data_IF_524087358523
#
_entry.id   IF_524087358523
#
_cell.length_a   1.000
_cell.length_b   1.000
_cell.length_c   1.000
_cell.angle_alpha   90.00
_cell.angle_beta   90.00
_cell.angle_gamma   90.00
#
_symmetry.space_group_name_H-M   'P 1'
#
loop_
_entity.id
_entity.type
_entity.pdbx_description
1 polymer ?
#
# COMPACT_ATOMS: atom_id res chain seq x y z
N UNK A 1 12.26 -12.10 22.03
CA UNK A 1 12.05 -13.12 21.48
C UNK A 1 12.83 -13.33 19.91
N UNK A 2 13.33 -14.02 19.63
CA UNK A 2 14.15 -14.64 18.33
C UNK A 2 13.78 -15.75 17.30
N UNK A 3 14.14 -16.11 16.62
CA UNK A 3 13.64 -16.59 15.28
C UNK A 3 14.32 -18.08 15.27
N UNK A 4 13.45 -19.22 15.64
CA UNK A 4 14.19 -20.51 15.41
C UNK A 4 14.85 -21.01 14.92
N UNK A 5 15.68 -22.01 14.50
CA UNK A 5 15.88 -22.45 13.82
C UNK A 5 14.84 -23.87 12.91
N UNK A 6 14.62 -24.01 11.58
CA UNK A 6 13.78 -24.61 11.39
C UNK A 6 14.31 -25.90 10.46
N UNK A 7 13.66 -27.15 10.85
CA UNK A 7 13.60 -28.14 10.43
C UNK A 7 12.59 -28.73 9.73
N UNK A 8 12.48 -29.82 9.19
CA UNK A 8 11.91 -30.76 8.46
C UNK A 8 10.49 -31.08 9.58
N UNK A 9 10.56 -30.86 10.84
CA UNK A 9 9.96 -31.21 12.03
C UNK A 9 8.91 -29.81 12.48
N UNK A 10 9.54 -28.59 12.15
CA UNK A 10 9.10 -27.62 12.55
C UNK A 10 7.53 -27.21 11.93
N UNK A 11 6.80 -26.74 13.20
CA UNK A 11 5.47 -26.12 12.68
C UNK A 11 5.46 -25.43 11.44
N UNK A 12 4.79 -25.01 10.41
CA UNK A 12 4.49 -24.38 10.00
C UNK A 12 2.74 -23.62 9.36
N UNK A 13 2.62 -22.54 9.45
CA UNK A 13 1.80 -22.02 8.69
C UNK A 13 1.23 -22.29 7.57
N UNK A 14 0.17 -22.62 7.13
CA UNK A 14 -0.33 -23.65 5.44
C UNK A 14 -1.58 -23.03 5.46
N UNK A 15 -2.11 -22.82 4.13
CA UNK A 15 -3.67 -22.51 3.80
C UNK A 15 -3.70 -21.15 4.20
N UNK A 16 -2.94 -20.51 4.56
CA UNK A 16 -3.40 -19.05 4.64
C UNK A 16 -4.29 -18.37 3.62
N UNK A 17 -5.79 -17.84 4.05
CA UNK A 17 -6.68 -17.26 3.24
C UNK A 17 -7.32 -15.69 4.36
N UNK A 18 -7.71 -14.80 3.00
CA UNK A 18 -8.21 -13.80 4.12
C UNK A 18 -9.49 -13.44 3.22
N UNK A 19 -10.45 -12.81 3.61
CA UNK A 19 -12.05 -12.43 3.33
C UNK A 19 -11.66 -11.31 3.88
N UNK A 20 -11.93 -9.90 2.65
CA UNK A 20 -12.58 -8.87 3.26
C UNK A 20 -13.89 -8.14 2.56
N UNK A 21 -14.76 -7.56 3.89
CA UNK A 21 -15.56 -7.38 3.90
C UNK A 21 -16.45 -6.34 4.99
N UNK A 22 -17.43 -4.97 4.66
CA UNK A 22 -17.69 -4.21 5.18
C UNK A 22 -16.11 -3.45 6.31
N UNK A 23 -15.20 -3.41 6.02
CA UNK A 23 -13.62 -2.92 6.19
C UNK A 23 -13.54 -3.68 7.64
N UNK A 24 -13.71 -5.18 7.03
CA UNK A 24 -12.99 -6.50 8.12
C UNK A 24 -12.62 -7.11 7.07
N UNK A 25 -10.99 -7.40 7.58
CA UNK A 25 -10.13 -8.86 7.30
C UNK A 25 -10.46 -10.15 8.13
N UNK A 26 -10.83 -10.71 7.69
CA UNK A 26 -10.90 -12.17 8.46
C UNK A 26 -9.61 -13.05 7.54
N UNK A 27 -9.21 -13.63 8.92
CA UNK A 27 -7.81 -14.37 8.36
C UNK A 27 -8.01 -15.60 8.60
N UNK A 28 -7.99 -16.84 7.77
CA UNK A 28 -7.85 -18.08 7.72
C UNK A 28 -6.62 -18.76 7.72
N UNK A 29 -5.90 -20.28 8.25
CA UNK A 29 -5.07 -20.89 8.52
C UNK A 29 -5.35 -22.04 8.74
N UNK A 30 -4.99 -22.89 8.24
CA UNK A 30 -4.44 -24.20 9.06
C UNK A 30 -3.88 -23.82 10.39
N UNK A 31 -4.57 -24.67 11.50
CA UNK A 31 -3.45 -23.96 12.62
C UNK A 31 -2.79 -25.60 12.88
N UNK A 32 -1.45 -24.77 13.14
CA UNK A 32 -0.41 -26.51 13.06
C UNK A 32 -0.71 -26.88 14.21
N UNK A 33 -0.14 -28.47 14.13
CA UNK A 33 -0.03 -29.29 15.42
C UNK A 33 1.10 -29.01 16.44
N UNK A 34 0.91 -29.21 17.33
CA UNK A 34 1.23 -28.99 19.07
C UNK A 34 1.35 -27.42 18.96
N UNK A 35 1.07 -26.25 18.19
CA UNK A 35 1.00 -24.78 18.72
C UNK A 35 0.25 -24.46 19.41
N UNK A 36 0.33 -23.61 20.53
CA UNK A 36 -0.82 -23.36 21.59
C UNK A 36 -1.27 -21.97 21.01
N UNK A 37 -0.41 -21.21 20.63
CA UNK A 37 -0.81 -19.52 19.91
C UNK A 37 0.35 -19.19 18.85
N UNK A 38 -0.26 -18.34 18.05
CA UNK A 38 0.96 -18.00 16.75
C UNK A 38 1.03 -16.33 17.55
N UNK A 39 1.66 -15.50 16.26
CA UNK A 39 1.87 -13.74 16.94
C UNK A 39 1.45 -13.54 15.83
N UNK A 40 0.60 -12.67 15.09
CA UNK A 40 0.20 -12.16 14.61
C UNK A 40 0.72 -10.63 14.02
N UNK A 41 1.57 -10.44 12.67
CA UNK A 41 1.97 -9.03 12.68
C UNK A 41 1.51 -8.49 11.38
N UNK A 42 1.02 -7.04 11.64
CA UNK A 42 0.09 -6.52 10.56
C UNK A 42 1.55 -5.10 10.43
N UNK A 43 1.33 -5.09 9.00
CA UNK A 43 2.28 -3.39 8.81
C UNK A 43 1.41 -3.25 7.36
N UNK A 44 1.65 -1.91 6.97
CA UNK A 44 1.95 -1.49 5.76
C UNK A 44 2.77 -2.38 4.46
N UNK A 45 1.81 -2.82 3.97
CA UNK A 45 3.04 -3.98 2.56
C UNK A 45 3.79 -3.40 1.81
N UNK A 46 4.33 -2.08 2.10
CA UNK A 46 4.88 -1.74 1.53
C UNK A 46 6.96 -1.84 2.52
N UNK A 47 6.18 -1.99 4.03
CA UNK A 47 7.50 -1.33 4.67
C UNK A 47 8.58 -2.98 4.64
N UNK A 48 9.90 -2.47 5.20
CA UNK A 48 10.80 -3.42 4.97
C UNK A 48 10.44 -5.25 5.34
N UNK A 49 10.46 -5.93 4.93
CA UNK A 49 10.10 -7.29 5.65
C UNK A 49 11.60 -7.89 5.94
N UNK A 50 12.39 -7.59 5.24
CA UNK A 50 13.61 -8.01 5.85
C UNK A 50 14.22 -7.79 6.65
N UNK A 51 14.06 -8.78 7.97
CA UNK A 51 15.26 -8.21 9.29
C UNK A 51 15.49 -9.68 9.63
N UNK A 52 16.73 -9.50 10.05
CA UNK A 52 16.94 -10.97 11.28
C UNK A 52 16.64 -11.00 12.36
N UNK A 53 15.90 -10.01 13.32
CA UNK A 53 14.90 -10.25 14.14
C UNK A 53 13.28 -10.09 13.62
N UNK A 54 12.37 -10.76 14.63
CA UNK A 54 11.00 -10.66 14.68
C UNK A 54 10.31 -8.84 14.87
N UNK A 55 9.84 -8.60 13.84
CA UNK A 55 9.25 -7.27 14.36
C UNK A 55 8.27 -7.18 15.69
N UNK A 56 8.44 -6.00 15.86
CA UNK A 56 8.08 -5.21 17.32
C UNK A 56 6.34 -5.36 16.40
N UNK A 57 5.72 -4.94 18.10
CA UNK A 57 4.39 -5.14 18.13
C UNK A 57 3.47 -5.92 17.73
N UNK A 58 3.70 -7.29 17.46
CA UNK A 58 2.81 -8.43 17.05
C UNK A 58 1.56 -8.72 18.12
N UNK A 59 0.58 -9.13 17.76
CA UNK A 59 -0.47 -9.77 18.29
C UNK A 59 -0.39 -11.17 18.93
N UNK A 60 -0.57 -11.39 19.69
CA UNK A 60 -0.55 -13.06 20.69
C UNK A 60 -1.67 -13.03 20.56
N UNK A 61 -1.97 -14.76 19.56
CA UNK A 61 -3.42 -15.09 19.45
C UNK A 61 -3.16 -16.81 19.53
N UNK A 62 -4.44 -16.99 20.53
CA UNK A 62 -4.43 -17.99 21.04
C UNK A 62 -5.26 -19.29 19.77
N UNK A 63 -5.24 -20.85 20.13
CA UNK A 63 -6.03 -21.45 19.24
C UNK A 63 -7.57 -21.72 19.93
N UNK A 64 -7.58 -21.17 21.15
CA UNK A 64 -9.00 -21.07 22.01
C UNK A 64 -9.58 -19.43 20.81
N UNK A 65 -8.92 -18.59 21.12
CA UNK A 65 -9.34 -17.21 20.55
C UNK A 65 -9.64 -17.74 18.66
N UNK A 66 -8.64 -18.09 18.10
CA UNK A 66 -9.36 -19.02 16.47
C UNK A 66 -10.04 -19.58 16.59
N UNK A 67 -10.38 -20.82 17.42
CA UNK A 67 -11.94 -21.61 17.33
C UNK A 67 -12.98 -20.62 17.47
N UNK A 68 -13.04 -19.70 18.32
CA UNK A 68 -14.36 -19.20 19.12
C UNK A 68 -14.57 -17.96 18.05
N UNK A 69 -13.89 -17.32 17.43
CA UNK A 69 -14.02 -16.37 16.40
C UNK A 69 -14.15 -16.96 14.79
N UNK A 70 -13.75 -17.99 14.87
CA UNK A 70 -13.79 -18.97 13.15
C UNK A 70 -12.52 -18.09 12.16
N UNK A 71 -11.39 -18.17 12.79
CA UNK A 71 -10.29 -17.42 12.13
C UNK A 71 -10.38 -15.60 13.13
N UNK A 72 -8.67 -15.19 12.60
CA UNK A 72 -8.22 -13.91 12.81
C UNK A 72 -9.17 -12.72 12.76
N UNK A 73 -9.93 -11.75 12.84
CA UNK A 73 -10.66 -10.96 12.39
C UNK A 73 -10.26 -9.50 12.95
N UNK A 74 -9.60 -8.99 11.78
CA UNK A 74 -9.32 -7.12 12.27
C UNK A 74 -10.12 -6.29 11.45
N UNK A 75 -10.03 -5.31 12.11
CA UNK A 75 -10.75 -4.32 11.23
C UNK A 75 -9.69 -3.41 10.77
N UNK A 76 -9.90 -3.29 9.19
CA UNK A 76 -9.33 -2.60 8.42
C UNK A 76 -9.26 -1.03 8.63
N UNK A 77 -8.79 -0.48 9.54
CA UNK A 77 -8.77 1.14 9.51
C UNK A 77 -7.90 1.74 8.72
N UNK A 78 -6.87 1.04 8.23
CA UNK A 78 -5.72 1.62 7.53
C UNK A 78 -6.22 1.87 6.00
N UNK A 79 -5.47 2.74 5.15
CA UNK A 79 -5.70 2.75 3.77
C UNK A 79 -4.60 2.37 3.32
N UNK A 80 -4.62 1.81 1.58
CA UNK A 80 -3.79 1.31 0.85
C UNK A 80 -3.46 -0.71 1.01
N UNK A 81 -2.71 -0.94 1.06
CA UNK A 81 -1.94 -2.40 0.92
C UNK A 81 -1.68 -2.77 2.11
N UNK A 82 -2.03 -3.60 2.88
CA UNK A 82 -2.05 -4.30 4.55
C UNK A 82 -1.13 -5.38 4.68
N UNK A 83 0.15 -5.90 5.24
CA UNK A 83 0.58 -7.31 4.83
C UNK A 83 0.34 -7.80 6.31
N UNK A 84 -0.31 -8.94 6.89
CA UNK A 84 -0.70 -9.73 7.39
C UNK A 84 1.08 -10.91 7.88
N UNK A 85 1.56 -11.27 8.61
CA UNK A 85 2.48 -12.32 8.68
C UNK A 85 1.93 -12.90 10.00
N UNK A 86 2.23 -14.20 9.84
CA UNK A 86 1.53 -14.82 10.89
C UNK A 86 3.03 -16.48 11.62
N UNK A 87 3.34 -16.03 12.58
CA UNK A 87 4.39 -17.21 13.40
C UNK A 87 4.07 -17.72 14.26
N UNK A 88 4.17 -19.04 13.75
CA UNK A 88 4.08 -20.38 14.62
C UNK A 88 4.92 -20.14 16.04
N UNK A 89 4.08 -19.84 17.12
CA UNK A 89 5.33 -19.85 18.85
C UNK A 89 5.16 -20.71 19.24
N UNK A 90 6.94 -21.16 19.38
CA UNK A 90 7.19 -22.21 20.25
C UNK A 90 7.74 -21.56 21.23
N UNK A 91 7.33 -22.51 22.52
CA UNK A 91 7.70 -22.50 23.86
C UNK A 91 8.76 -23.70 24.50
N UNK A 92 10.06 -23.01 24.48
CA UNK A 92 10.69 -24.25 24.37
C UNK A 92 11.68 -23.58 25.65
N UNK A 93 11.98 -24.49 26.91
CA UNK A 93 12.22 -23.85 28.04
C UNK A 93 12.13 -23.13 28.63
N UNK A 94 11.50 -22.19 28.42
CA UNK A 94 10.63 -21.04 29.56
C UNK A 94 11.13 -19.65 28.02
N UNK A 95 12.43 -19.68 27.10
CA UNK A 95 12.04 -18.95 26.00
C UNK A 95 10.94 -19.37 24.64
N UNK A 96 11.09 -17.65 24.17
CA UNK A 96 9.78 -18.00 23.40
C UNK A 96 10.66 -17.38 22.18
N UNK A 97 10.33 -18.50 20.93
CA UNK A 97 10.80 -18.66 19.37
C UNK A 97 9.42 -18.69 18.94
N UNK A 98 9.84 -17.74 17.67
CA UNK A 98 8.74 -17.32 16.56
C UNK A 98 10.00 -18.52 14.94
N UNK A 99 8.79 -19.23 14.48
CA UNK A 99 9.03 -19.70 13.10
C UNK A 99 9.23 -19.08 12.46
N UNK A 100 10.64 -19.16 11.67
CA UNK A 100 10.85 -17.86 10.17
C UNK A 100 10.88 -18.73 9.22
N UNK A 101 8.77 -18.59 8.57
CA UNK A 101 9.23 -19.10 7.36
C UNK A 101 9.92 -18.68 5.73
N UNK A 102 10.41 -18.66 5.37
CA UNK A 102 10.91 -18.20 4.21
C UNK A 102 10.13 -18.35 2.69
N UNK A 103 9.44 -19.27 2.67
CA UNK A 103 8.56 -19.83 1.22
C UNK A 103 7.41 -18.49 1.20
N UNK A 104 7.02 -17.77 2.30
CA UNK A 104 6.13 -16.70 2.43
C UNK A 104 4.72 -16.81 2.74
N UNK A 105 4.49 -18.04 2.56
CA UNK A 105 3.15 -19.16 2.98
C UNK A 105 2.38 -18.68 3.98
N UNK A 106 2.73 -18.11 5.20
CA UNK A 106 2.46 -17.58 6.25
C UNK A 106 2.56 -15.57 6.59
N UNK A 107 2.37 -15.32 4.90
CA UNK A 107 1.83 -14.27 4.66
C UNK A 107 1.39 -13.62 3.72
N UNK A 108 0.28 -13.05 4.08
CA UNK A 108 -0.94 -12.46 3.12
C UNK A 108 -1.16 -11.10 3.18
N UNK A 109 -1.43 -9.96 1.86
CA UNK A 109 -1.72 -9.23 1.55
C UNK A 109 -3.15 -8.61 0.65
N UNK A 110 -3.58 -7.91 1.85
CA UNK A 110 -4.94 -7.26 1.41
C UNK A 110 -5.08 -5.68 1.34
N UNK A 111 -6.22 -5.59 0.49
CA UNK A 111 -6.39 -3.84 0.33
C UNK A 111 -7.04 -3.69 1.38
N UNK A 112 -6.79 -2.49 2.32
CA UNK A 112 -7.64 -1.61 3.31
C UNK A 112 -8.67 -0.80 2.63
N UNK A 113 -8.52 -0.13 1.16
CA UNK A 113 -8.90 0.52 0.23
C UNK A 113 -8.11 1.34 -0.17
N UNK A 114 -8.75 2.00 -1.54
CA UNK A 114 -7.51 2.79 -1.87
C UNK A 114 -7.40 4.52 -1.52
N UNK A 115 -6.24 5.30 -1.40
CA UNK A 115 -6.12 6.15 -0.77
C UNK A 115 -6.64 7.42 -2.01
N UNK A 116 -7.36 8.53 -1.87
CA UNK A 116 -7.75 8.94 -2.65
C UNK A 116 -6.93 9.91 -3.07
N UNK A 117 -6.35 10.41 -4.30
CA UNK A 117 -5.25 11.71 -4.86
C UNK A 117 -6.41 12.45 -5.92
N UNK A 118 -6.81 13.68 -5.52
CA UNK A 118 -7.65 14.77 -6.06
C UNK A 118 -6.55 15.19 -6.77
N UNK A 119 -7.21 15.62 -8.33
CA UNK A 119 -6.76 16.91 -8.90
C UNK A 119 -6.91 17.80 -9.69
N UNK A 120 -6.82 18.77 -9.29
CA UNK A 120 -7.58 20.25 -10.34
C UNK A 120 -6.28 20.45 -11.00
N UNK A 121 -6.89 20.66 -12.50
CA UNK A 121 -5.88 21.59 -13.33
C UNK A 121 -6.64 22.92 -14.26
N UNK A 122 -6.06 24.32 -13.56
CA UNK A 122 -6.53 25.50 -13.84
C UNK A 122 -6.03 25.89 -14.89
N UNK A 123 -6.37 26.70 -15.81
CA UNK A 123 -5.67 26.85 -16.94
C UNK A 123 -6.05 28.79 -17.18
N UNK A 124 -4.65 29.58 -17.19
CA UNK A 124 -5.13 31.07 -17.57
C UNK A 124 -4.69 31.09 -18.71
N UNK A 125 -5.46 32.07 -19.39
CA UNK A 125 -5.34 32.61 -20.70
C UNK A 125 -4.86 34.14 -20.37
N UNK A 126 -3.56 34.34 -21.01
CA UNK A 126 -3.01 36.14 -21.40
C UNK A 126 -3.94 36.23 -22.23
N UNK A 127 -4.74 37.76 -22.57
CA UNK A 127 -5.55 37.93 -23.57
C UNK A 127 -4.39 38.35 -24.42
N UNK A 128 -3.78 37.88 -25.79
CA UNK A 128 -2.99 37.50 -27.02
C UNK A 128 -1.84 36.97 -26.25
N UNK A 129 -1.55 36.24 -25.73
CA UNK A 129 -0.55 35.57 -24.79
C UNK A 129 -0.13 34.06 -26.50
N UNK A 130 0.64 33.95 -26.92
CA UNK A 130 1.03 32.28 -27.23
C UNK A 130 0.91 31.20 -26.37
N UNK A 131 1.21 31.64 -25.11
CA UNK A 131 1.41 30.81 -23.93
C UNK A 131 0.71 31.08 -22.93
N UNK A 132 -0.32 29.77 -22.44
CA UNK A 132 -1.14 29.94 -20.91
C UNK A 132 -0.54 29.34 -20.17
N UNK A 133 -0.83 29.49 -18.63
CA UNK A 133 -0.41 29.51 -17.28
C UNK A 133 -1.32 28.16 -17.05
N UNK A 134 -0.44 27.34 -16.43
CA UNK A 134 -1.22 26.24 -15.89
C UNK A 134 -1.11 26.10 -14.68
N UNK A 135 -2.25 26.22 -13.30
CA UNK A 135 -1.74 25.94 -12.42
C UNK A 135 -2.34 24.62 -11.92
N UNK A 136 -1.56 23.29 -11.11
CA UNK A 136 -1.99 22.26 -10.94
C UNK A 136 -2.12 22.49 -9.83
N UNK A 137 -3.16 21.65 -8.90
CA UNK A 137 -3.50 21.57 -7.26
C UNK A 137 -3.35 19.98 -7.38
N UNK A 138 -2.99 19.01 -6.61
CA UNK A 138 -2.98 18.11 -5.90
C UNK A 138 -3.30 18.01 -4.51
N UNK A 139 -4.50 17.13 -4.09
CA UNK A 139 -5.52 16.34 -2.70
C UNK A 139 -4.96 15.15 -2.24
N UNK A 140 -4.29 15.00 -1.01
CA UNK A 140 -4.14 13.38 -1.00
C UNK A 140 -4.32 13.63 0.40
N UNK A 141 -5.10 12.38 0.58
CA UNK A 141 -5.45 11.87 1.87
C UNK A 141 -4.36 11.32 2.64
N UNK A 142 -3.21 10.64 2.03
CA UNK A 142 -2.36 9.92 2.94
C UNK A 142 -1.04 11.01 2.09
N UNK A 143 -0.41 10.83 2.49
CA UNK A 143 1.32 11.15 1.67
C UNK A 143 1.63 10.13 0.85
N UNK A 144 2.13 11.29 -0.49
CA UNK A 144 2.32 10.33 -1.67
C UNK A 144 4.01 10.87 -2.12
N UNK A 145 4.78 9.96 -2.51
CA UNK A 145 5.80 10.09 -3.20
C UNK A 145 5.52 10.56 -4.71
N UNK A 146 6.63 11.22 -4.68
CA UNK A 146 7.31 12.23 -6.63
C UNK A 146 7.05 11.10 -7.45
N UNK A 147 7.83 10.10 -6.97
CA UNK A 147 7.83 9.16 -8.52
C UNK A 147 6.47 8.39 -7.93
N UNK A 148 5.33 8.76 -7.83
CA UNK A 148 3.89 7.81 -7.73
C UNK A 148 3.35 8.28 -9.10
N UNK A 149 3.45 9.90 -8.89
CA UNK A 149 2.48 10.57 -10.31
C UNK A 149 3.90 11.24 -11.33
N UNK A 150 3.06 11.58 -12.31
CA UNK A 150 3.87 12.35 -13.16
C UNK A 150 2.34 13.19 -14.46
N UNK A 151 2.90 13.90 -14.63
CA UNK A 151 1.85 15.11 -15.64
C UNK A 151 2.38 14.71 -17.06
N UNK A 152 1.68 14.82 -17.99
CA UNK A 152 1.62 15.02 -19.38
C UNK A 152 1.35 15.96 -20.28
N UNK A 153 2.20 16.67 -21.01
CA UNK A 153 1.84 17.56 -21.94
C UNK A 153 1.84 17.06 -23.52
N UNK A 154 0.31 17.77 -24.17
CA UNK A 154 0.47 16.98 -25.14
C UNK A 154 -0.24 18.07 -26.76
N UNK A 155 0.47 18.20 -27.63
CA UNK A 155 -0.33 19.17 -28.69
C UNK A 155 -1.35 18.79 -29.22
N UNK A 156 -2.51 19.68 -29.38
CA UNK A 156 -3.75 19.15 -30.06
C UNK A 156 -5.03 18.81 -29.38
N UNK A 157 -4.55 18.60 -27.79
CA UNK A 157 -5.75 17.80 -27.76
C UNK A 157 -4.75 17.03 -25.81
N UNK A 158 -6.25 16.70 -24.59
CA UNK A 158 -5.48 15.98 -23.75
C UNK A 158 -4.59 15.00 -24.07
N UNK A 159 -3.82 14.71 -23.10
CA UNK A 159 -3.19 13.00 -23.26
C UNK A 159 -4.34 12.08 -22.67
N UNK A 160 -4.00 11.03 -23.21
CA UNK A 160 -4.98 9.89 -22.88
C UNK A 160 -4.05 8.79 -22.49
N UNK A 161 -2.89 8.58 -22.15
CA UNK A 161 -2.09 8.47 -21.45
C UNK A 161 -0.60 8.54 -21.04
N UNK A 162 0.14 8.01 -20.20
CA UNK A 162 1.60 8.66 -19.66
C UNK A 162 2.41 8.84 -20.82
N UNK A 163 2.43 7.81 -21.70
CA UNK A 163 2.99 7.89 -23.37
C UNK A 163 2.61 8.99 -24.08
N UNK A 164 1.28 9.60 -23.99
CA UNK A 164 0.71 10.24 -24.79
C UNK A 164 1.42 11.42 -24.47
N UNK A 165 2.71 11.96 -24.91
CA UNK A 165 2.77 13.34 -24.79
C UNK A 165 4.36 13.42 -24.56
N UNK A 166 4.96 14.83 -24.23
CA UNK A 166 6.03 14.85 -22.85
C UNK A 166 5.34 14.85 -22.02
N UNK A 167 6.15 13.44 -20.82
CA UNK A 167 5.92 13.45 -19.33
C UNK A 167 6.90 14.27 -18.78
N UNK A 168 6.29 14.62 -17.58
CA UNK A 168 7.32 15.35 -16.46
C UNK A 168 6.87 14.99 -15.52
N UNK A 169 7.90 14.37 -14.98
CA UNK A 169 8.01 13.81 -13.34
C UNK A 169 7.90 15.16 -12.37
N UNK A 170 7.18 14.64 -11.21
CA UNK A 170 7.19 15.82 -9.51
C UNK A 170 8.80 15.23 -9.21
N UNK A 171 8.71 16.30 -8.80
CA UNK A 171 10.38 16.90 -8.02
C UNK A 171 10.45 16.72 -6.58
N UNK A 172 8.83 16.96 -6.15
CA UNK A 172 8.41 17.04 -4.29
C UNK A 172 7.73 15.92 -4.24
N UNK A 173 7.87 15.23 -3.10
CA UNK A 173 6.60 14.50 -2.03
C UNK A 173 5.48 15.62 -2.09
N UNK A 174 4.12 14.85 -2.18
CA UNK A 174 3.15 15.22 -1.62
C UNK A 174 2.63 14.78 -0.08
N UNK A 175 2.55 16.19 0.46
CA UNK A 175 1.86 15.84 2.06
C UNK A 175 0.38 15.39 1.72
N UNK A 176 -0.10 14.80 2.80
CA UNK A 176 -1.75 14.53 3.40
C UNK A 176 -2.18 16.01 3.25
N UNK A 177 -3.47 16.18 2.40
CA UNK A 177 -3.71 17.52 2.38
C UNK A 177 -3.68 18.19 0.93
N UNK A 178 -3.91 19.78 0.71
CA UNK A 178 -3.82 20.44 -0.46
C UNK A 178 -2.01 20.45 -0.73
N UNK A 179 -1.61 20.24 -1.62
CA UNK A 179 -0.11 20.73 -2.59
C UNK A 179 -0.70 21.57 -3.85
N UNK A 180 -0.24 22.94 -3.56
CA UNK A 180 -0.35 24.03 -4.98
C UNK A 180 1.34 24.08 -5.52
N UNK A 181 0.84 23.54 -6.87
CA UNK A 181 2.20 23.12 -7.55
C UNK A 181 2.37 24.48 -7.70
N UNK A 182 3.92 24.92 -8.28
CA UNK A 182 4.56 25.94 -9.08
C UNK A 182 3.74 26.45 -10.50
N UNK A 183 3.27 26.77 -10.90
CA UNK A 183 2.74 28.18 -12.32
C UNK A 183 3.77 27.60 -13.36
N UNK A 184 3.18 26.30 -14.48
CA UNK A 184 3.96 26.15 -15.97
C UNK A 184 3.22 26.90 -16.70
N UNK A 185 4.44 27.40 -17.78
CA UNK A 185 3.84 28.37 -18.80
C UNK A 185 3.77 27.27 -20.05
N UNK A 186 3.00 26.62 -20.56
CA UNK A 186 2.70 25.84 -21.94
C UNK A 186 2.45 26.18 -23.46
N UNK A 187 2.54 25.81 -24.49
CA UNK A 187 1.69 26.74 -25.64
C UNK A 187 -0.14 26.53 -25.20
N UNK A 188 -0.42 27.49 -26.10
CA UNK A 188 -2.42 27.44 -25.95
C UNK A 188 -2.54 26.39 -26.88
N UNK A 189 -2.04 25.74 -27.47
CA UNK A 189 -2.65 24.55 -27.93
C UNK A 189 -2.28 23.49 -26.94
N UNK A 190 -1.32 23.81 -26.38
CA UNK A 190 -0.85 22.09 -25.10
C UNK A 190 -1.66 22.37 -24.69
N UNK A 191 -1.99 20.81 -23.77
CA UNK A 191 -2.59 20.57 -22.80
C UNK A 191 -2.05 19.33 -22.25
N UNK A 192 -2.75 19.10 -20.74
CA UNK A 192 -1.79 18.83 -19.68
C UNK A 192 -2.34 17.38 -18.92
N UNK A 193 -2.56 16.72 -18.37
CA UNK A 193 -3.43 15.71 -17.63
C UNK A 193 -2.55 15.00 -16.60
N UNK A 194 -2.55 14.78 -15.80
CA UNK A 194 -2.24 13.95 -14.67
C UNK A 194 -2.40 12.24 -14.52
N UNK A 195 -1.06 12.21 -14.60
CA UNK A 195 -1.18 10.16 -14.64
C UNK A 195 -0.68 9.28 -13.20
N UNK A 196 -0.51 8.14 -13.15
CA UNK A 196 0.67 7.19 -12.35
C UNK A 196 1.61 6.89 -13.45
N UNK A 197 2.88 7.14 -12.42
CA UNK A 197 3.68 6.93 -13.25
C UNK A 197 3.85 5.02 -13.91
N UNK A 198 3.30 4.35 -12.59
CA UNK A 198 2.79 3.21 -13.07
C UNK A 198 1.67 2.88 -12.60
N UNK A 199 0.60 2.97 -13.63
CA UNK A 199 -0.75 2.37 -13.34
C UNK A 199 -1.18 1.62 -12.71
N UNK A 200 -0.62 0.11 -12.97
CA UNK A 200 -0.81 -1.17 -12.23
C UNK A 200 -0.48 -1.45 -11.07
N UNK A 201 0.75 -1.04 -10.50
CA UNK A 201 1.54 -0.78 -9.45
C UNK A 201 0.82 0.20 -8.36
N UNK A 202 1.12 1.50 -8.71
CA UNK A 202 0.16 2.52 -8.14
C UNK A 202 -1.40 2.38 -7.78
N UNK A 203 -2.05 1.91 -8.51
CA UNK A 203 -3.62 1.59 -8.95
C UNK A 203 -4.01 0.89 -8.13
N UNK A 204 -2.87 -0.05 -7.33
CA UNK A 204 -3.62 -0.69 -5.98
C UNK A 204 -3.45 -0.07 -4.94
N UNK A 205 -2.61 0.69 -4.63
CA UNK A 205 -2.92 1.86 -3.59
C UNK A 205 -3.35 2.69 -3.86
N UNK A 206 -4.04 3.41 -4.90
CA UNK A 206 -3.99 4.96 -4.93
C UNK A 206 -5.38 4.76 -5.75
N UNK A 207 -6.48 5.93 -5.85
CA UNK A 207 -7.33 6.26 -6.76
C UNK A 207 -6.91 7.75 -7.37
N UNK A 208 -6.45 7.93 -8.38
CA UNK A 208 -6.86 9.18 -9.17
C UNK A 208 -8.29 9.60 -9.75
N UNK A 209 -8.36 11.11 -9.49
CA UNK A 209 -10.00 11.57 -9.57
C UNK A 209 -9.94 12.88 -9.83
N UNK A 210 -10.02 13.35 -11.25
CA UNK A 210 -10.25 14.40 -11.41
C UNK A 210 -11.45 15.33 -10.47
N UNK A 211 -10.62 16.70 -10.60
CA UNK A 211 -11.57 17.93 -9.77
C UNK A 211 -12.12 18.88 -11.68
#
# INVERSE_FOLDING_TARGET
MKYAEVDSSTPVITELSSRVEDRFCTLRWRWPDGVQAVCIHKASAEAPVDGDSPPAGMKLYTREEYKANNGYRDRLDDIGLVAYTIFARLAEHGDTMLVRQKDGDNRIVVSAGKARIYYSILQKKGLFSKQKTVHMTITAEVPVGRDVLCYVKKKGGYPSGKEDGVLFPFVQDFAAGKSSLPPIEIGKEDFVRIFFTDGRKYGLYYELVPE
#
